data_IF_825059463475
#
_entry.id   IF_825059463475
#
_cell.length_a   1.000
_cell.length_b   1.000
_cell.length_c   1.000
_cell.angle_alpha   90.00
_cell.angle_beta   90.00
_cell.angle_gamma   90.00
#
_symmetry.space_group_name_H-M   'P 1'
#
loop_
_entity.id
_entity.type
_entity.pdbx_description
1 polymer ?
#
# COMPACT_ATOMS: atom_id res chain seq x y z
N UNK A 1 -39.91 2.57 -12.13
CA UNK A 1 -38.70 1.68 -12.69
C UNK A 1 -37.83 2.41 -11.76
N UNK A 2 -37.27 1.42 -10.85
CA UNK A 2 -35.70 1.57 -10.01
C UNK A 2 -34.53 1.37 -10.99
N UNK A 3 -33.80 2.18 -11.32
CA UNK A 3 -32.31 1.68 -11.35
C UNK A 3 -31.28 1.91 -10.04
N UNK A 4 -30.94 0.76 -9.26
CA UNK A 4 -30.34 0.67 -8.03
C UNK A 4 -28.89 1.49 -8.41
N UNK A 5 -28.81 2.49 -7.28
CA UNK A 5 -27.29 2.89 -6.74
C UNK A 5 -26.25 1.46 -6.80
N UNK A 6 -25.48 1.40 -7.41
CA UNK A 6 -24.60 0.01 -7.05
C UNK A 6 -23.73 0.48 -5.55
N UNK A 7 -24.32 -0.38 -4.45
CA UNK A 7 -23.94 -0.37 -3.77
C UNK A 7 -22.44 -0.55 -3.23
N UNK A 8 -21.65 0.00 -2.17
CA UNK A 8 -20.68 0.62 -2.01
C UNK A 8 -19.58 -0.20 -1.70
N UNK A 9 -18.24 -0.68 -2.35
CA UNK A 9 -17.57 -1.29 -1.98
C UNK A 9 -16.43 -0.29 -1.04
N UNK A 10 -16.24 -0.22 0.02
CA UNK A 10 -15.63 0.95 0.65
C UNK A 10 -14.33 0.50 0.71
N UNK A 11 -13.34 1.05 0.21
CA UNK A 11 -11.83 1.12 0.11
C UNK A 11 -11.52 0.06 1.21
N UNK A 12 -11.52 -1.41 1.39
CA UNK A 12 -10.60 -1.96 2.35
C UNK A 12 -9.07 -1.78 2.34
N UNK A 13 -8.61 -0.82 3.33
CA UNK A 13 -7.24 -0.38 3.64
C UNK A 13 -6.72 -1.58 4.33
N UNK A 14 -5.48 -2.11 3.37
CA UNK A 14 -4.12 -3.03 4.01
C UNK A 14 -3.36 -1.95 4.19
N UNK A 15 -2.75 -2.01 5.45
CA UNK A 15 -1.76 -1.62 6.02
C UNK A 15 -0.50 -3.07 6.09
N UNK A 16 0.32 -2.08 5.05
CA UNK A 16 1.51 -3.03 4.91
C UNK A 16 2.87 -2.60 5.73
N UNK A 17 2.61 -3.07 7.39
CA UNK A 17 3.75 -2.81 7.99
C UNK A 17 5.38 -2.38 7.30
N UNK A 18 5.97 -1.61 7.67
CA UNK A 18 7.52 -1.72 7.47
C UNK A 18 8.00 -2.38 8.20
N UNK A 19 8.94 -3.40 8.28
CA UNK A 19 9.72 -4.51 8.64
C UNK A 19 10.83 -3.69 9.41
N UNK A 20 10.77 -4.01 10.62
CA UNK A 20 12.30 -2.74 11.08
C UNK A 20 13.65 -3.02 10.60
N UNK A 21 13.58 -2.03 9.48
CA UNK A 21 14.85 -1.57 8.71
C UNK A 21 16.10 -2.02 9.48
N UNK A 22 16.31 -2.24 10.50
CA UNK A 22 17.53 -2.65 11.77
C UNK A 22 18.04 -2.15 12.70
N UNK A 23 18.00 -2.61 13.97
CA UNK A 23 18.31 -2.24 14.94
C UNK A 23 18.30 -0.63 15.44
N UNK A 24 17.21 -0.21 15.96
CA UNK A 24 16.69 1.10 16.72
C UNK A 24 16.59 1.98 15.77
N UNK A 25 16.61 2.31 14.08
CA UNK A 25 16.11 3.23 13.02
C UNK A 25 14.85 3.34 13.24
N UNK A 26 14.76 4.45 13.92
CA UNK A 26 13.42 5.15 14.02
C UNK A 26 12.35 5.58 12.77
N UNK A 27 13.50 5.65 12.01
CA UNK A 27 12.81 7.09 10.74
C UNK A 27 13.52 6.23 9.46
N UNK A 28 12.61 6.08 8.41
CA UNK A 28 13.38 5.77 7.48
C UNK A 28 12.72 6.97 6.05
N UNK A 29 13.93 7.36 4.94
CA UNK A 29 13.12 7.96 3.99
C UNK A 29 12.48 7.20 2.72
N UNK A 30 11.49 7.64 2.19
CA UNK A 30 10.79 7.02 0.56
C UNK A 30 11.50 7.27 -0.56
N UNK A 31 12.27 6.58 -1.16
CA UNK A 31 13.16 6.56 -2.27
C UNK A 31 12.50 6.91 -3.12
N UNK A 32 11.19 5.51 -3.20
CA UNK A 32 10.38 5.46 -4.72
C UNK A 32 9.21 4.79 -4.15
N UNK A 33 7.92 5.06 -4.51
CA UNK A 33 6.69 4.52 -4.17
C UNK A 33 6.62 3.67 -6.14
N UNK A 34 6.54 2.10 -6.14
CA UNK A 34 6.80 0.95 -6.79
C UNK A 34 5.27 1.14 -7.28
N UNK A 35 4.02 1.55 -6.77
CA UNK A 35 2.92 1.31 -7.04
C UNK A 35 2.22 2.53 -7.59
N UNK A 36 0.79 2.16 -8.20
CA UNK A 36 -0.14 3.17 -8.68
C UNK A 36 -1.52 2.63 -7.76
N UNK A 37 -2.16 3.75 -7.78
CA UNK A 37 -4.00 3.59 -7.38
C UNK A 37 -4.39 2.84 -8.71
N UNK A 38 -5.04 1.69 -8.52
CA UNK A 38 -5.52 0.90 -9.28
C UNK A 38 -4.48 -0.19 -10.02
N UNK A 39 -3.40 -0.44 -9.63
CA UNK A 39 -2.29 -1.20 -9.58
C UNK A 39 -2.89 -2.56 -8.72
N UNK A 40 -2.40 -3.77 -10.08
CA UNK A 40 -2.89 -5.28 -9.47
C UNK A 40 -1.40 -5.36 -9.08
N UNK A 41 -1.54 -6.04 -7.79
CA UNK A 41 -0.23 -6.58 -6.67
C UNK A 41 -0.06 -8.02 -6.56
N UNK A 42 0.90 -8.39 -6.83
CA UNK A 42 1.17 -9.62 -6.59
C UNK A 42 1.78 -10.08 -5.33
N UNK A 43 1.69 -11.50 -4.83
CA UNK A 43 2.83 -11.88 -3.63
C UNK A 43 4.04 -11.63 -3.89
N UNK A 44 4.77 -10.63 -2.99
CA UNK A 44 5.80 -10.69 -3.17
C UNK A 44 6.59 -9.94 -4.18
N UNK A 45 5.42 -8.73 -4.41
CA UNK A 45 5.72 -7.79 -5.36
C UNK A 45 6.13 -7.02 -4.61
N UNK A 46 7.48 -5.78 -4.60
CA UNK A 46 7.64 -5.02 -4.36
C UNK A 46 6.89 -3.53 -4.27
N UNK A 47 6.66 -3.17 -3.25
CA UNK A 47 5.63 -1.79 -3.23
C UNK A 47 6.60 -0.05 -2.68
N UNK A 48 7.16 -0.60 -2.22
CA UNK A 48 7.85 0.89 -1.96
C UNK A 48 9.23 0.52 -1.44
N UNK A 49 10.28 1.74 -2.04
CA UNK A 49 11.85 1.26 -1.78
C UNK A 49 12.29 2.45 -0.50
N UNK A 50 12.85 2.18 0.49
CA UNK A 50 13.02 2.87 1.46
C UNK A 50 14.63 2.94 1.96
N UNK A 51 15.10 3.93 2.54
CA UNK A 51 16.74 4.32 2.87
C UNK A 51 16.38 4.21 4.27
N UNK A 52 17.45 4.17 4.96
CA UNK A 52 17.96 4.90 6.15
C UNK A 52 18.74 5.33 6.51
#
# INVERSE_FOLDING_TARGET
MNAADPAGSSPSIVTIPLTDPGEGLTEAEILEIKVAVGDRIEINAPVVEVET
#
